data_IF_163723657666
#
_entry.id   IF_163723657666
#
_cell.length_a   1.000
_cell.length_b   1.000
_cell.length_c   1.000
_cell.angle_alpha   90.00
_cell.angle_beta   90.00
_cell.angle_gamma   90.00
#
_symmetry.space_group_name_H-M   'P 1'
#
loop_
_entity.id
_entity.type
_entity.pdbx_description
1 polymer ?
#
# COMPACT_ATOMS: atom_id res chain seq x y z
N UNK A 1 45.13 19.39 27.37
CA UNK A 1 43.85 19.79 26.53
C UNK A 1 43.21 19.00 25.58
N UNK A 2 43.00 17.73 25.94
CA UNK A 2 42.81 16.43 25.31
C UNK A 2 41.40 16.29 24.51
N UNK A 3 40.59 16.36 25.73
CA UNK A 3 39.46 15.67 25.98
C UNK A 3 37.86 16.17 25.61
N UNK A 4 37.79 17.35 25.06
CA UNK A 4 37.03 17.98 24.42
C UNK A 4 37.16 17.65 22.85
N UNK A 5 38.11 17.34 22.31
CA UNK A 5 38.49 17.00 20.62
C UNK A 5 38.00 15.60 20.44
N UNK A 6 38.10 14.69 21.13
CA UNK A 6 37.62 13.14 21.09
C UNK A 6 36.47 12.95 21.40
N UNK A 7 35.68 13.93 22.12
CA UNK A 7 34.50 14.00 22.95
C UNK A 7 33.58 14.44 21.21
N UNK A 8 34.00 15.57 20.73
CA UNK A 8 33.02 16.14 19.24
C UNK A 8 33.73 14.89 18.16
N UNK A 9 34.37 14.99 18.10
CA UNK A 9 34.90 13.82 16.86
C UNK A 9 33.96 12.28 17.20
N UNK A 10 33.81 11.68 18.61
CA UNK A 10 32.67 11.51 18.73
C UNK A 10 31.41 10.99 18.59
N UNK A 11 30.66 12.50 19.01
CA UNK A 11 29.92 12.86 18.57
C UNK A 11 29.46 12.76 16.95
N UNK A 12 30.10 13.42 16.08
CA UNK A 12 30.26 13.55 14.83
C UNK A 12 30.39 12.23 14.19
N UNK A 13 31.27 11.50 14.75
CA UNK A 13 30.78 10.17 13.97
C UNK A 13 29.70 9.09 14.21
N UNK A 14 28.82 9.65 15.42
CA UNK A 14 27.58 8.90 15.74
C UNK A 14 26.59 9.50 15.14
N UNK A 15 26.37 10.72 15.18
CA UNK A 15 25.65 11.40 13.85
C UNK A 15 25.65 11.11 12.59
N UNK A 16 26.61 11.25 12.30
CA UNK A 16 27.03 10.21 10.78
C UNK A 16 26.35 9.09 10.43
N UNK A 17 26.45 8.09 11.49
CA UNK A 17 26.15 6.79 11.44
C UNK A 17 24.35 6.82 11.66
N UNK A 18 24.44 7.82 12.29
CA UNK A 18 22.68 7.93 12.73
C UNK A 18 22.00 8.04 11.36
N UNK A 19 22.54 9.06 10.83
CA UNK A 19 21.79 9.39 9.24
C UNK A 19 22.12 8.86 8.17
N UNK A 20 23.27 7.81 8.39
CA UNK A 20 23.44 6.27 7.21
C UNK A 20 22.30 5.60 7.28
N UNK A 21 22.07 5.13 8.42
CA UNK A 21 20.71 4.35 9.24
C UNK A 21 19.38 4.51 8.40
N UNK A 22 19.38 6.01 8.70
CA UNK A 22 18.10 6.83 8.36
C UNK A 22 17.63 6.75 7.00
N UNK A 23 18.65 7.31 6.28
CA UNK A 23 19.08 7.44 5.00
C UNK A 23 18.73 5.65 4.13
N UNK A 24 18.83 4.20 4.86
CA UNK A 24 18.95 2.80 4.52
C UNK A 24 17.60 2.83 4.93
N UNK A 25 16.91 2.90 5.99
CA UNK A 25 15.53 2.68 6.38
C UNK A 25 14.87 3.48 5.68
N UNK A 26 14.63 4.20 5.41
CA UNK A 26 13.97 5.41 3.90
C UNK A 26 13.84 5.10 2.67
N UNK A 27 15.34 4.40 2.34
CA UNK A 27 15.43 3.13 1.39
C UNK A 27 14.89 2.30 1.34
N UNK A 28 14.71 1.46 2.23
CA UNK A 28 13.98 -0.03 2.07
C UNK A 28 12.77 0.26 2.31
N UNK A 29 12.34 1.59 3.24
CA UNK A 29 10.66 1.64 3.33
C UNK A 29 10.50 1.87 1.75
N UNK A 30 11.14 2.86 0.70
CA UNK A 30 10.61 3.28 -0.43
C UNK A 30 10.73 1.68 -1.67
N UNK A 31 11.48 0.97 -1.34
CA UNK A 31 11.72 -0.30 -1.96
C UNK A 31 10.64 -0.90 -1.65
N UNK A 32 10.36 -1.25 -0.25
CA UNK A 32 8.91 -2.32 0.25
C UNK A 32 7.45 -1.74 -0.46
N UNK A 33 7.66 -0.23 -0.27
CA UNK A 33 6.32 0.48 -0.72
C UNK A 33 5.92 0.31 -2.22
N UNK A 34 7.40 0.28 -3.14
CA UNK A 34 7.50 -0.08 -4.71
C UNK A 34 6.76 -1.24 -5.01
N UNK A 35 7.51 -1.98 -4.00
CA UNK A 35 6.84 -3.81 -4.41
C UNK A 35 5.53 -3.60 -3.92
N UNK A 36 5.33 -3.04 -2.90
CA UNK A 36 3.85 -3.90 -2.17
C UNK A 36 2.55 -3.05 -3.56
N UNK A 37 3.00 -1.92 -4.26
CA UNK A 37 2.55 -1.33 -5.36
C UNK A 37 2.17 -2.03 -7.03
N UNK A 38 3.21 -2.92 -7.10
CA UNK A 38 3.66 -3.49 -8.33
C UNK A 38 2.52 -5.28 -8.11
N UNK A 39 2.45 -5.37 -6.60
CA UNK A 39 2.18 -6.59 -6.51
C UNK A 39 0.58 -5.77 -6.33
N UNK A 40 0.13 -5.13 -5.80
CA UNK A 40 -1.06 -4.60 -5.88
C UNK A 40 -1.91 -4.50 -6.91
N UNK A 41 -1.15 -3.86 -9.02
CA UNK A 41 -1.48 -4.00 -9.54
C UNK A 41 -1.52 -4.99 -10.15
N UNK A 42 -0.25 -5.96 -10.08
CA UNK A 42 -0.79 -7.14 -10.68
C UNK A 42 -1.70 -8.20 -10.29
N UNK A 43 -1.89 -7.93 -8.77
CA UNK A 43 -3.28 -8.47 -8.38
C UNK A 43 -4.38 -8.38 -9.11
N UNK A 44 -4.97 -6.97 -9.22
CA UNK A 44 -5.46 -5.37 -10.20
C UNK A 44 -6.00 -5.91 -11.03
N UNK A 45 -4.51 -5.89 -11.92
CA UNK A 45 -4.76 -6.81 -13.66
C UNK A 45 -5.00 -8.27 -13.85
N UNK A 46 -4.53 -9.09 -12.73
CA UNK A 46 -4.99 -10.81 -12.74
C UNK A 46 -6.47 -10.61 -12.81
N UNK A 47 -7.12 -9.99 -11.25
CA UNK A 47 -8.43 -10.25 -11.61
C UNK A 47 -9.27 -9.65 -12.80
N UNK A 48 -9.07 -8.35 -13.32
CA UNK A 48 -9.58 -7.87 -14.47
C UNK A 48 -9.29 -8.45 -15.32
N UNK A 49 -8.47 -9.43 -15.92
CA UNK A 49 -8.42 -10.34 -16.98
C UNK A 49 -9.48 -11.60 -16.91
N UNK A 50 -9.59 -11.83 -15.63
CA UNK A 50 -10.38 -13.23 -15.17
C UNK A 50 -11.87 -12.64 -15.13
N UNK A 51 -12.31 -11.45 -14.38
CA UNK A 51 -13.69 -10.94 -14.62
C UNK A 51 -14.38 -10.91 -16.14
N UNK A 52 -15.63 -11.67 -16.08
CA UNK A 52 -16.31 -12.29 -17.30
C UNK A 52 -17.34 -11.30 -17.34
N UNK A 53 -17.22 -10.20 -18.15
CA UNK A 53 -18.65 -8.93 -18.40
C UNK A 53 -19.78 -10.46 -18.90
N UNK A 54 -21.00 -9.90 -18.66
CA UNK A 54 -22.00 -10.36 -19.19
C UNK A 54 -22.60 -9.47 -20.32
N UNK A 55 -22.78 -9.94 -21.61
CA UNK A 55 -23.24 -8.89 -22.63
C UNK A 55 -24.61 -8.22 -22.49
N UNK A 56 -24.92 -8.76 -21.29
CA UNK A 56 -27.15 -8.79 -20.55
C UNK A 56 -26.82 -7.42 -19.87
N UNK A 57 -25.90 -7.53 -19.23
CA UNK A 57 -25.72 -6.29 -18.11
C UNK A 57 -25.48 -4.95 -18.46
N UNK A 58 -25.88 -4.07 -18.13
CA UNK A 58 -25.65 -2.54 -17.84
C UNK A 58 -24.08 -2.35 -17.35
N UNK A 59 -23.45 -1.35 -18.18
CA UNK A 59 -22.38 -0.82 -17.72
C UNK A 59 -22.20 -0.32 -16.35
N UNK A 60 -23.33 -0.05 -15.64
CA UNK A 60 -22.85 0.58 -14.13
C UNK A 60 -23.06 -0.50 -13.23
N UNK A 61 -24.06 -2.05 -13.45
CA UNK A 61 -24.35 -3.11 -13.02
C UNK A 61 -23.27 -3.88 -13.16
N UNK A 62 -22.14 -4.09 -14.77
CA UNK A 62 -20.96 -4.26 -14.69
C UNK A 62 -20.00 -3.94 -13.45
N UNK A 63 -19.73 -2.37 -13.16
CA UNK A 63 -18.90 -1.67 -11.84
C UNK A 63 -18.77 -2.01 -11.10
N UNK A 64 -20.46 -2.06 -10.70
CA UNK A 64 -20.85 -2.46 -9.59
C UNK A 64 -20.24 -4.22 -8.78
N UNK A 65 -20.30 -5.05 -9.68
CA UNK A 65 -20.08 -6.19 -9.72
C UNK A 65 -18.41 -6.17 -9.92
N UNK A 66 -18.09 -5.89 -10.32
CA UNK A 66 -16.54 -6.10 -10.38
C UNK A 66 -16.00 -5.32 -9.23
N UNK A 67 -16.46 -4.26 -8.77
CA UNK A 67 -16.03 -3.67 -7.22
C UNK A 67 -16.14 -4.59 -6.22
N UNK A 68 -17.82 -5.32 -6.24
CA UNK A 68 -17.78 -5.90 -4.93
C UNK A 68 -17.23 -7.30 -5.24
N UNK A 69 -16.89 -8.24 -6.32
CA UNK A 69 -16.07 -9.48 -6.31
C UNK A 69 -14.86 -9.30 -6.02
N UNK A 70 -13.86 -7.94 -6.39
CA UNK A 70 -12.74 -7.00 -6.19
C UNK A 70 -12.50 -7.26 -5.02
N UNK A 71 -13.55 -6.37 -4.00
CA UNK A 71 -14.15 -6.18 -2.42
C UNK A 71 -14.16 -7.60 -1.85
N UNK A 72 -14.44 -8.71 -2.20
CA UNK A 72 -14.46 -10.05 -1.72
C UNK A 72 -13.15 -10.84 -1.68
N UNK A 73 -11.99 -10.56 -2.72
CA UNK A 73 -11.38 -11.10 -3.15
C UNK A 73 -10.20 -9.91 -2.06
N UNK A 74 -10.35 -9.02 -1.92
CA UNK A 74 -9.34 -8.36 -0.80
C UNK A 74 -9.49 -8.89 0.02
N UNK A 75 -10.76 -9.47 0.76
CA UNK A 75 -11.21 -9.33 1.97
C UNK A 75 -10.07 -10.51 2.89
N UNK A 76 -9.70 -11.11 2.46
CA UNK A 76 -8.96 -12.34 3.09
C UNK A 76 -7.25 -12.29 2.76
N UNK A 77 -6.96 -11.16 2.37
CA UNK A 77 -5.68 -10.47 1.87
C UNK A 77 -5.06 -9.25 2.03
N UNK A 78 -5.81 -8.39 2.32
CA UNK A 78 -6.38 -6.87 2.25
C UNK A 78 -7.44 -6.38 2.97
N UNK A 79 -7.19 -6.46 4.55
CA UNK A 79 -8.79 -6.28 5.22
C UNK A 79 -8.94 -4.65 5.21
N UNK A 80 -7.95 -3.81 5.45
CA UNK A 80 -7.76 -2.85 5.30
C UNK A 80 -8.26 -1.77 3.81
N UNK A 81 -8.01 -2.47 2.90
CA UNK A 81 -7.97 -2.03 1.34
C UNK A 81 -9.36 -2.43 0.92
N UNK A 82 -10.19 -3.90 1.83
CA UNK A 82 -11.49 -3.97 1.26
C UNK A 82 -12.47 -2.77 1.86
N UNK A 83 -12.21 -2.37 3.08
CA UNK A 83 -12.80 -1.64 3.88
C UNK A 83 -13.07 -0.46 2.88
N UNK A 84 -11.63 0.42 2.56
CA UNK A 84 -11.76 1.72 1.78
C UNK A 84 -12.31 1.39 0.88
N UNK A 85 -12.01 0.52 -0.81
CA UNK A 85 -12.87 0.49 -1.44
C UNK A 85 -14.16 0.73 -0.92
N UNK A 86 -14.49 -0.33 -0.10
CA UNK A 86 -16.55 -0.34 0.43
C UNK A 86 -16.67 1.10 0.88
N UNK A 87 -15.65 1.92 1.85
CA UNK A 87 -16.41 2.88 1.76
C UNK A 87 -16.37 4.35 0.88
N UNK A 88 -15.46 3.81 -0.17
CA UNK A 88 -15.46 4.74 -1.69
C UNK A 88 -16.96 5.22 -2.27
N UNK A 89 -17.16 3.67 -2.81
CA UNK A 89 -18.03 3.02 -3.79
C UNK A 89 -19.49 2.93 -2.51
N UNK A 90 -19.50 3.19 -1.46
CA UNK A 90 -20.55 3.45 -1.05
C UNK A 90 -21.53 2.06 -0.69
N UNK A 91 -21.11 1.02 -0.75
CA UNK A 91 -21.25 -0.45 -0.81
C UNK A 91 -21.93 -0.64 0.50
N UNK A 92 -21.43 -0.14 1.61
CA UNK A 92 -21.92 -0.17 3.15
C UNK A 92 -22.12 0.95 4.25
N UNK A 93 -22.83 1.82 3.29
CA UNK A 93 -23.59 2.68 4.19
C UNK A 93 -24.60 1.88 5.21
N UNK A 94 -24.62 2.19 6.52
CA UNK A 94 -25.22 1.88 7.27
C UNK A 94 -26.45 3.06 6.84
N UNK A 95 -27.88 2.72 7.12
CA UNK A 95 -28.82 3.79 6.85
C UNK A 95 -28.94 4.64 8.17
N UNK A 96 -28.60 5.60 8.23
CA UNK A 96 -28.31 6.64 9.49
C UNK A 96 -30.12 6.94 9.67
#
# INVERSE_FOLDING_TARGET
MSTLSQTMSGVEYRDARMQAQGERDDRNFDAGYETGMAEAEHDLAGFAKRFVADPAESLDERCRRFVAEFIGRCDCCYDELSKAIAAAVGMFQEEV
#
